data_IF_915426561778
#
_entry.id   IF_915426561778
#
_cell.length_a   1.000
_cell.length_b   1.000
_cell.length_c   1.000
_cell.angle_alpha   90.00
_cell.angle_beta   90.00
_cell.angle_gamma   90.00
#
_symmetry.space_group_name_H-M   'P 1'
#
loop_
_entity.id
_entity.type
_entity.pdbx_description
1 polymer ?
#
# COMPACT_ATOMS: atom_id res chain seq x y z
N UNK A 1 -14.19 -7.21 3.32
CA UNK A 1 -15.17 -7.33 2.79
C UNK A 1 -16.20 -7.74 2.67
N UNK A 2 -16.22 -9.02 3.56
CA UNK A 2 -17.49 -9.96 3.67
C UNK A 2 -18.54 -9.06 4.64
N UNK A 3 -18.66 -7.93 4.55
CA UNK A 3 -19.48 -6.87 5.53
C UNK A 3 -20.27 -6.28 4.47
N UNK A 4 -21.41 -6.80 4.46
CA UNK A 4 -22.32 -5.53 3.40
C UNK A 4 -23.10 -4.93 3.76
N UNK A 5 -23.08 -4.36 5.08
CA UNK A 5 -23.85 -3.67 5.99
C UNK A 5 -23.13 -2.51 5.96
N UNK A 6 -21.29 -2.61 5.59
CA UNK A 6 -20.80 -1.46 5.26
C UNK A 6 -20.74 -0.02 4.44
N UNK A 7 -22.24 -0.79 3.54
CA UNK A 7 -21.81 -0.09 1.83
C UNK A 7 -21.02 -0.12 1.04
N UNK A 8 -21.04 0.58 0.21
CA UNK A 8 -19.93 0.54 -1.25
C UNK A 8 -20.10 2.25 -1.43
N UNK A 9 -18.66 1.92 -1.97
CA UNK A 9 -18.20 2.96 -3.28
C UNK A 9 -17.99 3.47 -3.80
N UNK A 10 -18.16 4.45 -5.08
CA UNK A 10 -17.41 4.58 -6.27
C UNK A 10 -16.16 4.44 -6.39
N UNK A 11 -15.55 3.91 -7.06
CA UNK A 11 -14.01 4.16 -7.55
C UNK A 11 -13.86 4.64 -8.89
N UNK A 12 -12.59 5.89 -9.77
CA UNK A 12 -12.39 5.81 -10.43
C UNK A 12 -11.73 4.79 -11.43
N UNK A 13 -11.49 5.04 -12.65
CA UNK A 13 -10.76 4.19 -13.30
C UNK A 13 -10.53 4.70 -14.62
N UNK A 14 -9.39 4.96 -15.11
CA UNK A 14 -8.74 5.45 -16.42
C UNK A 14 -7.72 4.46 -16.95
N UNK A 15 -7.17 5.41 -17.75
CA UNK A 15 -5.84 4.75 -18.60
C UNK A 15 -4.77 5.40 -17.62
N UNK A 16 -4.44 5.96 -16.86
CA UNK A 16 -3.12 6.71 -15.92
C UNK A 16 -3.83 6.21 -14.59
N UNK A 17 -2.39 4.82 -13.68
CA UNK A 17 -3.18 4.63 -12.69
C UNK A 17 -1.74 4.80 -11.88
N UNK A 18 -1.91 4.59 -10.54
CA UNK A 18 -0.78 4.63 -9.40
C UNK A 18 -0.72 2.69 -9.02
N UNK A 19 0.33 2.12 -8.36
CA UNK A 19 0.37 1.36 -7.74
C UNK A 19 2.00 1.55 -7.04
N UNK A 20 1.73 0.79 -5.45
CA UNK A 20 3.35 0.73 -5.11
C UNK A 20 4.21 0.41 -6.05
N UNK A 21 5.12 1.37 -5.94
CA UNK A 21 6.85 0.58 -6.47
C UNK A 21 6.60 -1.05 -6.00
N UNK A 22 6.56 -1.43 -5.46
CA UNK A 22 6.90 -2.72 -4.44
C UNK A 22 6.24 -3.81 -5.38
N UNK A 23 5.48 -3.04 -5.98
CA UNK A 23 4.07 -4.29 -6.70
C UNK A 23 4.12 -4.32 -8.53
N UNK A 24 5.65 -3.71 -8.52
CA UNK A 24 6.21 -4.23 -9.88
C UNK A 24 7.67 -4.87 -9.81
N UNK A 25 7.56 -6.10 -10.67
CA UNK A 25 9.12 -6.43 -11.14
C UNK A 25 9.23 -6.64 -12.36
N UNK A 26 10.70 -6.19 -13.04
CA UNK A 26 10.92 -6.80 -14.86
C UNK A 26 11.12 -8.53 -14.46
N UNK A 27 11.69 -8.72 -13.15
CA UNK A 27 11.93 -10.30 -13.39
C UNK A 27 11.53 -10.45 -11.75
N UNK A 28 10.95 -11.89 -11.83
CA UNK A 28 10.61 -12.82 -10.52
C UNK A 28 10.66 -14.11 -10.54
N UNK A 29 10.71 -14.67 -9.28
CA UNK A 29 10.19 -15.85 -8.90
C UNK A 29 9.18 -16.49 -9.16
N UNK A 30 8.58 -17.63 -8.94
CA UNK A 30 7.24 -18.01 -8.69
C UNK A 30 6.34 -17.85 -7.67
N UNK A 31 7.17 -17.47 -6.22
CA UNK A 31 6.41 -17.10 -5.15
C UNK A 31 6.21 -15.37 -5.41
N UNK A 32 6.70 -14.94 -6.87
CA UNK A 32 5.91 -13.27 -6.61
C UNK A 32 4.37 -13.28 -7.14
N UNK A 33 3.61 -12.62 -6.21
CA UNK A 33 2.28 -12.90 -7.02
C UNK A 33 1.68 -11.31 -6.68
N UNK A 34 2.84 -10.21 -7.61
CA UNK A 34 2.24 -8.91 -8.07
C UNK A 34 2.84 -8.94 -9.42
N UNK A 35 2.77 -7.81 -10.40
CA UNK A 35 3.18 -7.27 -11.78
C UNK A 35 4.44 -7.49 -12.17
N UNK A 36 4.57 -8.66 -12.81
CA UNK A 36 5.98 -9.04 -13.51
C UNK A 36 5.94 -8.65 -15.13
N UNK A 37 7.24 -7.82 -15.53
CA UNK A 37 6.82 -7.21 -16.98
C UNK A 37 6.47 -9.12 -17.72
N UNK A 38 5.69 -8.82 -18.57
CA UNK A 38 5.11 -10.27 -19.49
C UNK A 38 4.48 -10.71 -18.65
N UNK A 39 3.72 -10.48 -17.92
CA UNK A 39 2.59 -11.11 -17.14
C UNK A 39 1.32 -10.51 -16.40
N UNK A 40 0.59 -11.32 -16.43
CA UNK A 40 -0.74 -10.67 -15.21
C UNK A 40 -1.09 -10.78 -14.16
N UNK A 41 -1.44 -9.65 -13.45
CA UNK A 41 -1.80 -8.97 -12.27
C UNK A 41 -3.73 -8.57 -12.31
N UNK A 42 -4.48 -8.81 -11.41
CA UNK A 42 -5.86 -8.16 -11.09
C UNK A 42 -5.73 -6.90 -10.39
N UNK A 43 -5.79 -5.79 -11.16
CA UNK A 43 -6.10 -4.32 -10.30
C UNK A 43 -7.52 -4.93 -9.09
N UNK A 44 -7.37 -4.75 -8.05
CA UNK A 44 -8.57 -4.87 -6.72
C UNK A 44 -9.44 -4.50 -7.25
N UNK A 45 -10.41 -4.96 -7.07
CA UNK A 45 -12.21 -4.79 -7.61
C UNK A 45 -12.26 -4.15 -9.21
N UNK A 46 -11.21 -4.36 -9.98
CA UNK A 46 -11.10 -3.92 -11.66
C UNK A 46 -10.64 -5.00 -12.21
N UNK A 47 -10.10 -5.02 -13.65
CA UNK A 47 -10.05 -5.18 -14.73
C UNK A 47 -8.34 -6.33 -14.34
N UNK A 48 -8.13 -7.35 -15.51
CA UNK A 48 -6.68 -7.82 -15.18
C UNK A 48 -5.97 -6.76 -16.34
N UNK A 49 -4.26 -6.50 -15.77
CA UNK A 49 -3.54 -6.24 -17.08
C UNK A 49 -2.45 -7.03 -17.16
N UNK A 50 -1.78 -6.69 -18.29
CA UNK A 50 -1.02 -7.09 -18.75
C UNK A 50 0.52 -6.25 -18.98
N UNK A 51 1.40 -6.53 -18.34
CA UNK A 51 2.56 -5.18 -18.22
C UNK A 51 3.35 -5.52 -19.33
N UNK A 52 3.74 -4.58 -20.36
CA UNK A 52 4.41 -4.92 -21.60
C UNK A 52 5.57 -4.04 -21.35
N UNK A 53 5.71 -3.08 -21.24
CA UNK A 53 7.29 -2.37 -21.55
C UNK A 53 6.92 -1.40 -19.89
N UNK A 54 8.57 -0.87 -19.54
CA UNK A 54 8.91 0.00 -18.92
C UNK A 54 10.14 0.97 -19.05
N UNK A 55 9.89 1.85 -18.42
CA UNK A 55 10.23 3.05 -18.57
C UNK A 55 11.35 3.63 -17.13
N UNK A 56 12.44 3.59 -17.54
CA UNK A 56 13.39 4.11 -16.02
C UNK A 56 14.24 5.51 -16.50
N UNK A 57 14.60 6.15 -15.34
CA UNK A 57 15.79 7.27 -14.83
C UNK A 57 16.95 6.51 -15.43
N UNK A 58 17.69 7.47 -15.08
CA UNK A 58 19.08 7.67 -15.22
C UNK A 58 20.20 6.45 -14.58
N UNK A 59 19.32 6.34 -13.57
CA UNK A 59 19.38 5.46 -12.28
C UNK A 59 19.62 4.53 -12.01
N UNK A 60 18.72 4.38 -12.97
CA UNK A 60 17.94 2.52 -13.40
C UNK A 60 16.39 2.48 -12.91
N UNK A 61 16.03 3.23 -12.19
CA UNK A 61 14.91 3.17 -11.36
C UNK A 61 13.26 3.24 -12.14
N UNK A 62 12.56 2.03 -11.83
CA UNK A 62 11.19 2.10 -12.76
C UNK A 62 10.75 3.96 -12.66
N UNK A 63 9.65 4.26 -13.44
CA UNK A 63 9.57 5.45 -13.37
C UNK A 63 8.11 5.05 -14.10
N UNK A 64 7.16 4.18 -14.66
CA UNK A 64 6.75 3.98 -15.83
C UNK A 64 6.98 2.75 -16.04
N UNK A 65 5.55 2.12 -15.69
CA UNK A 65 5.17 0.77 -16.53
C UNK A 65 3.72 0.67 -17.68
N UNK A 66 4.02 0.55 -18.73
CA UNK A 66 3.06 0.79 -19.43
C UNK A 66 2.25 -1.23 -19.93
N UNK A 67 0.96 -1.05 -19.50
CA UNK A 67 0.06 -2.26 -19.39
C UNK A 67 -0.71 -2.33 -20.24
N UNK A 68 -1.34 -3.47 -20.90
CA UNK A 68 -2.46 -3.40 -21.68
C UNK A 68 -3.43 -4.19 -20.71
N UNK A 69 -4.86 -3.11 -20.93
CA UNK A 69 -6.02 -4.62 -20.10
C UNK A 69 -6.41 -5.26 -20.79
N UNK A 70 -6.88 -6.16 -20.45
CA UNK A 70 -7.74 -7.71 -20.92
C UNK A 70 -9.31 -7.04 -20.77
N UNK A 71 -9.74 -6.64 -21.92
CA UNK A 71 -11.34 -6.86 -21.71
C UNK A 71 -12.15 -7.33 -20.92
N UNK A 72 -13.49 -7.37 -20.26
CA UNK A 72 -14.24 -8.46 -20.49
C UNK A 72 -13.68 -9.19 -18.80
N UNK A 73 -13.01 -8.24 -18.18
CA UNK A 73 -12.44 -9.46 -16.63
C UNK A 73 -12.69 -8.00 -15.44
N UNK A 74 -13.61 -7.40 -15.39
CA UNK A 74 -14.49 -7.13 -14.31
C UNK A 74 -15.08 -7.97 -13.57
N UNK A 75 -14.51 -8.31 -12.24
CA UNK A 75 -15.68 -9.12 -11.90
C UNK A 75 -15.50 -10.85 -12.52
N UNK A 76 -15.08 -10.89 -13.44
CA UNK A 76 -14.75 -12.22 -14.25
C UNK A 76 -12.99 -12.63 -14.05
N UNK A 77 -13.01 -14.09 -14.32
CA UNK A 77 -11.69 -14.24 -15.21
C UNK A 77 -11.22 -14.52 -16.41
N UNK A 78 -9.87 -14.47 -16.93
CA UNK A 78 -9.82 -14.25 -18.43
C UNK A 78 -10.34 -15.25 -19.44
N UNK A 79 -10.80 -15.04 -20.48
CA UNK A 79 -11.34 -15.81 -21.39
C UNK A 79 -10.59 -17.06 -21.84
N UNK A 80 -9.14 -16.43 -22.21
CA UNK A 80 -7.98 -17.23 -22.27
C UNK A 80 -7.99 -18.70 -21.41
N UNK A 81 -8.05 -18.60 -19.95
CA UNK A 81 -7.94 -19.28 -18.87
C UNK A 81 -6.57 -19.06 -18.27
N UNK A 82 -6.21 -17.90 -18.72
CA UNK A 82 -4.88 -17.52 -18.17
C UNK A 82 -4.72 -16.64 -16.74
N UNK A 83 -4.98 -17.30 -16.28
CA UNK A 83 -5.28 -16.93 -14.72
C UNK A 83 -4.24 -15.51 -13.99
N UNK A 84 -4.04 -14.39 -13.43
CA UNK A 84 -3.32 -13.63 -13.26
C UNK A 84 -2.67 -14.28 -11.50
N UNK A 85 -1.67 -14.16 -11.62
CA UNK A 85 -0.74 -14.37 -10.33
C UNK A 85 -0.96 -13.97 -8.89
N UNK A 86 -1.66 -12.88 -9.28
CA UNK A 86 -2.07 -11.69 -7.47
C UNK A 86 -3.07 -10.76 -7.78
N UNK A 87 -3.24 -10.34 -6.77
CA UNK A 87 -4.10 -8.97 -6.99
C UNK A 87 -3.29 -7.94 -6.08
N UNK A 88 -3.41 -6.70 -6.75
CA UNK A 88 -2.51 -5.42 -6.14
C UNK A 88 -3.57 -4.29 -6.43
N UNK A 89 -3.51 -3.66 -4.89
CA UNK A 89 -4.23 -2.14 -5.08
C UNK A 89 -3.40 -1.00 -6.02
N UNK A 90 -4.25 -0.19 -6.57
CA UNK A 90 -4.14 0.66 -7.28
C UNK A 90 -4.84 2.17 -7.13
N UNK A 91 -4.92 3.97 -7.77
CA UNK A 91 -5.45 4.82 -7.70
C UNK A 91 -5.45 5.10 -8.88
N UNK A 92 -6.95 5.82 -9.24
CA UNK A 92 -6.76 6.29 -10.84
C UNK A 92 -5.65 7.85 -10.52
N UNK A 93 -5.11 7.95 -11.57
CA UNK A 93 -3.97 9.33 -10.80
C UNK A 93 -4.51 10.70 -11.01
N UNK A 94 -5.43 11.00 -11.99
CA UNK A 94 -5.84 12.24 -12.14
C UNK A 94 -6.80 12.82 -10.93
N UNK A 95 -7.59 11.58 -9.99
CA UNK A 95 -8.26 11.85 -8.72
C UNK A 95 -7.21 11.69 -7.78
N UNK A 96 -6.72 10.90 -7.32
CA UNK A 96 -5.62 10.81 -6.28
C UNK A 96 -5.39 12.02 -6.02
N UNK A 97 -5.50 12.15 -4.46
CA UNK A 97 -5.07 12.96 -3.79
C UNK A 97 -4.21 12.91 -3.19
N UNK A 98 -3.07 13.62 -2.81
CA UNK A 98 -1.95 14.03 -1.93
C UNK A 98 -1.94 13.69 -0.42
N UNK A 99 -1.88 13.21 0.29
CA UNK A 99 -1.69 13.04 1.49
C UNK A 99 -0.17 13.00 2.71
N UNK A 100 -0.51 13.20 3.78
CA UNK A 100 0.73 13.10 4.40
C UNK A 100 0.41 11.50 5.59
N UNK A 101 1.14 10.27 4.99
CA UNK A 101 1.25 9.66 5.74
C UNK A 101 2.51 9.83 6.80
N UNK A 102 1.63 9.33 8.49
CA UNK A 102 2.60 8.95 9.66
C UNK A 102 2.61 7.23 9.90
N UNK A 103 3.70 6.45 9.61
CA UNK A 103 3.71 5.38 10.17
C UNK A 103 4.87 4.97 11.03
N UNK A 104 4.03 4.85 12.16
CA UNK A 104 4.71 4.41 12.94
C UNK A 104 4.90 3.05 13.97
N UNK A 105 6.04 2.75 14.36
CA UNK A 105 6.43 1.88 15.12
C UNK A 105 6.62 1.97 16.72
N UNK A 106 7.21 0.82 16.85
CA UNK A 106 7.99 0.59 18.68
C UNK A 106 8.18 1.82 18.46
N UNK A 107 8.33 2.68 19.88
CA UNK A 107 9.23 3.58 20.19
C UNK A 107 10.54 3.28 20.63
N UNK A 108 10.97 2.17 21.31
CA UNK A 108 11.93 1.61 21.61
C UNK A 108 12.11 0.32 20.65
N UNK A 109 13.71 0.39 20.52
CA UNK A 109 14.53 -0.59 19.68
C UNK A 109 14.55 -1.74 20.76
N UNK A 110 14.73 -1.86 21.90
CA UNK A 110 14.85 -2.12 23.01
C UNK A 110 13.76 -3.56 23.53
N UNK A 111 13.76 -4.53 24.08
CA UNK A 111 12.12 -5.30 24.75
C UNK A 111 12.30 -4.82 26.15
N UNK A 112 13.49 -4.47 26.77
CA UNK A 112 13.33 -3.49 28.12
C UNK A 112 14.11 -2.23 28.43
N UNK A 113 13.68 -1.47 28.10
CA UNK A 113 14.47 -0.26 27.76
C UNK A 113 14.73 0.67 28.82
N UNK A 114 14.32 0.09 29.76
CA UNK A 114 13.71 1.04 31.36
C UNK A 114 14.77 0.26 32.17
N UNK A 115 15.42 -1.24 31.87
CA UNK A 115 16.74 -1.61 32.62
C UNK A 115 18.21 -0.91 32.45
N UNK A 116 18.08 -0.22 31.69
CA UNK A 116 19.24 0.63 31.75
C UNK A 116 19.36 1.87 32.21
N UNK A 117 20.48 2.61 32.77
CA UNK A 117 20.33 4.09 33.13
C UNK A 117 20.07 5.00 32.34
N UNK A 118 20.21 4.86 31.27
CA UNK A 118 19.85 6.29 30.14
C UNK A 118 18.44 5.08 29.07
N UNK A 119 17.67 4.93 29.52
CA UNK A 119 16.85 4.38 28.30
C UNK A 119 16.06 5.24 26.93
N UNK A 120 16.78 6.41 26.85
CA UNK A 120 16.97 7.52 25.70
C UNK A 120 17.40 6.78 24.85
N UNK A 121 18.89 5.85 25.32
CA UNK A 121 20.09 5.48 24.07
C UNK A 121 18.99 4.39 23.26
N UNK A 122 17.77 3.82 24.21
CA UNK A 122 17.33 3.19 23.28
C UNK A 122 15.82 3.39 22.20
N UNK A 123 16.03 4.31 22.10
CA UNK A 123 15.05 5.14 21.28
C UNK A 123 15.12 4.77 19.88
N UNK A 124 14.20 3.99 19.27
CA UNK A 124 13.83 3.59 17.91
C UNK A 124 13.96 4.51 16.92
N UNK A 125 15.30 5.38 16.21
CA UNK A 125 14.79 6.27 14.88
C UNK A 125 13.58 6.18 13.90
N UNK A 126 13.37 5.07 14.13
CA UNK A 126 12.52 4.80 12.97
C UNK A 126 10.77 4.79 13.55
N UNK A 127 10.67 5.13 14.85
CA UNK A 127 9.57 4.98 15.87
C UNK A 127 8.26 5.69 15.01
N UNK A 128 9.25 7.19 13.98
CA UNK A 128 7.91 7.22 13.14
C UNK A 128 8.44 7.78 11.71
N UNK A 129 7.82 7.60 10.75
CA UNK A 129 8.54 8.05 9.88
C UNK A 129 7.47 8.77 8.51
N UNK A 130 7.78 9.44 8.78
CA UNK A 130 6.68 10.44 7.88
C UNK A 130 7.10 10.28 5.96
N UNK A 131 5.77 10.33 5.40
CA UNK A 131 5.63 10.17 3.80
C UNK A 131 4.51 11.39 3.37
N UNK A 132 5.51 12.28 2.83
CA UNK A 132 5.13 13.67 2.49
C UNK A 132 4.02 13.48 1.54
N UNK A 133 4.46 12.24 0.79
CA UNK A 133 4.01 12.43 -1.02
C UNK A 133 2.76 11.31 -1.59
N UNK A 134 2.03 10.68 0.03
CA UNK A 134 1.78 9.40 0.25
C UNK A 134 0.18 10.10 -1.04
N UNK A 135 -0.16 8.68 -1.97
CA UNK A 135 -1.40 8.91 -3.01
C UNK A 135 -2.48 8.10 -2.10
N UNK A 136 -3.78 8.97 -1.90
CA UNK A 136 -4.96 8.06 -1.53
C UNK A 136 -6.02 8.55 -2.05
N UNK A 137 -7.07 7.52 -2.55
CA UNK A 137 -8.22 8.17 -3.20
C UNK A 137 -9.05 9.07 -2.46
N UNK A 138 -9.76 9.66 -2.97
CA UNK A 138 -10.36 11.02 -2.75
C UNK A 138 -11.49 10.72 -1.53
N UNK A 139 -12.30 9.38 -1.45
CA UNK A 139 -12.95 9.65 -0.26
C UNK A 139 -12.67 9.54 0.84
N UNK A 140 -11.51 8.92 1.14
CA UNK A 140 -10.28 8.83 1.77
C UNK A 140 -10.04 10.01 2.59
N UNK A 141 -9.35 11.06 1.81
CA UNK A 141 -9.26 12.39 1.52
C UNK A 141 -10.23 12.94 2.20
N UNK A 142 -11.25 13.10 1.51
CA UNK A 142 -12.48 13.79 2.16
C UNK A 142 -13.41 13.58 3.65
N UNK A 143 -13.02 12.36 4.37
CA UNK A 143 -13.11 11.85 5.86
C UNK A 143 -13.18 12.80 6.74
N UNK A 144 -14.03 12.57 7.26
CA UNK A 144 -13.70 13.66 8.90
C UNK A 144 -12.69 13.22 9.87
N UNK A 145 -12.15 14.07 10.30
CA UNK A 145 -11.05 13.38 11.26
C UNK A 145 -11.61 12.07 12.67
N UNK A 146 -10.60 11.06 12.70
CA UNK A 146 -10.41 10.11 13.10
C UNK A 146 -11.78 9.14 12.67
N UNK A 147 -11.54 9.44 11.13
CA UNK A 147 -12.22 8.14 10.36
C UNK A 147 -10.96 6.96 10.35
N UNK A 148 -11.42 5.55 10.26
CA UNK A 148 -10.63 4.54 10.33
C UNK A 148 -10.87 3.57 8.84
N UNK A 149 -9.83 3.41 8.43
CA UNK A 149 -9.78 2.40 7.29
C UNK A 149 -8.89 1.41 7.28
N UNK A 150 -8.61 0.38 6.60
CA UNK A 150 -7.53 -0.16 6.14
C UNK A 150 -7.49 -0.10 4.75
N UNK A 151 -6.47 0.21 4.69
CA UNK A 151 -5.51 0.75 3.32
C UNK A 151 -5.14 -0.56 2.64
N UNK A 152 -5.77 -0.77 1.62
CA UNK A 152 -5.68 -2.74 1.44
C UNK A 152 -4.46 -2.73 0.78
N UNK A 153 -3.61 -3.79 1.62
CA UNK A 153 -2.30 -4.88 1.89
C UNK A 153 -1.10 -3.94 2.23
N UNK A 154 -1.79 -2.86 2.93
CA UNK A 154 -0.71 -2.16 3.61
C UNK A 154 -0.66 -2.26 5.53
N UNK A 155 -2.24 -1.60 5.72
CA UNK A 155 -2.25 -2.02 7.28
C UNK A 155 -3.80 -0.73 7.32
N UNK A 156 -3.61 -0.88 8.92
CA UNK A 156 -5.17 0.04 9.63
C UNK A 156 -4.23 1.57 9.41
N UNK A 157 -5.21 2.53 9.39
CA UNK A 157 -4.78 3.62 9.79
C UNK A 157 -6.35 4.71 9.75
N UNK A 158 -5.94 6.09 10.19
CA UNK A 158 -6.69 6.53 11.06
C UNK A 158 -6.51 8.17 10.49
N UNK A 159 -7.38 8.93 10.50
CA UNK A 159 -7.04 10.52 10.14
C UNK A 159 -7.00 11.33 11.12
N UNK A 160 -5.49 11.54 10.89
CA UNK A 160 -5.14 12.28 12.63
C UNK A 160 -6.33 13.08 12.95
N UNK A 161 -6.32 13.45 14.29
CA UNK A 161 -7.66 13.75 15.00
C UNK A 161 -7.73 15.51 14.88
N UNK A 162 -6.11 15.87 14.93
CA UNK A 162 -5.59 17.11 15.15
C UNK A 162 -5.02 18.14 13.55
N UNK A 163 -4.64 17.27 12.81
CA UNK A 163 -3.52 17.59 11.72
C UNK A 163 -4.34 17.51 10.44
N UNK A 164 -5.75 15.88 10.53
CA UNK A 164 -6.47 16.39 9.00
C UNK A 164 -6.97 17.64 9.14
N UNK A 165 -7.28 17.86 7.57
CA UNK A 165 -8.43 18.63 7.31
C UNK A 165 -8.86 18.67 5.99
N UNK A 166 -9.80 19.89 5.08
CA UNK A 166 -9.68 19.80 3.78
C UNK A 166 -8.24 20.18 3.50
N UNK A 167 -7.89 19.85 2.45
CA UNK A 167 -6.66 20.06 1.51
C UNK A 167 -5.59 19.81 2.71
N UNK A 168 -5.65 19.35 3.27
CA UNK A 168 -4.28 18.47 4.29
C UNK A 168 -4.77 17.51 4.97
N UNK A 169 -4.82 16.39 3.95
CA UNK A 169 -5.17 15.06 4.45
C UNK A 169 -3.94 14.34 5.01
N UNK A 170 -4.12 13.85 6.55
CA UNK A 170 -2.96 13.48 7.53
C UNK A 170 -3.62 11.93 7.72
N UNK A 171 -2.67 11.05 7.54
CA UNK A 171 -3.39 9.50 7.93
C UNK A 171 -1.84 8.88 8.68
N UNK A 172 -2.44 8.59 9.84
CA UNK A 172 -1.76 8.03 11.21
C UNK A 172 -1.72 6.40 10.87
N UNK A 173 -0.94 5.63 10.41
CA UNK A 173 -0.76 4.33 10.35
C UNK A 173 -0.81 3.92 12.24
N UNK A 174 -2.22 3.16 12.15
CA UNK A 174 -2.09 2.67 13.32
C UNK A 174 -1.77 0.97 13.26
N UNK A 175 -1.39 0.46 12.71
CA UNK A 175 -0.66 -0.93 12.90
C UNK A 175 -0.54 -2.03 11.26
N UNK A 176 0.40 -2.23 10.95
CA UNK A 176 0.43 -3.05 9.80
C UNK A 176 -0.38 -4.40 9.68
N UNK A 177 -0.70 -4.97 8.68
CA UNK A 177 -1.48 -6.18 8.81
C UNK A 177 -0.88 -7.24 9.02
N UNK A 178 0.28 -7.34 9.12
CA UNK A 178 0.89 -8.60 9.76
C UNK A 178 1.92 -7.74 10.72
N UNK A 179 2.33 -9.15 11.86
CA UNK A 179 3.09 -8.77 12.35
C UNK A 179 4.20 -8.98 12.34
N UNK A 180 5.26 -7.94 11.93
CA UNK A 180 6.43 -7.24 11.57
C UNK A 180 7.75 -8.58 12.68
N UNK A 181 7.06 -8.64 13.70
CA UNK A 181 8.40 -8.56 14.86
C UNK A 181 7.89 -10.03 15.84
N UNK A 182 7.51 -11.09 15.04
CA UNK A 182 7.54 -12.46 15.06
C UNK A 182 8.88 -12.74 15.95
N UNK A 183 8.48 -13.81 16.93
CA UNK A 183 9.73 -13.54 17.58
C UNK A 183 10.78 -15.23 17.52
N UNK A 184 11.60 -14.06 17.07
CA UNK A 184 13.18 -14.91 17.10
C UNK A 184 13.33 -15.18 18.20
N UNK A 185 13.53 -16.64 18.92
CA UNK A 185 14.37 -17.11 19.82
C UNK A 185 15.91 -16.88 19.24
N UNK A 186 16.23 -15.65 20.41
CA UNK A 186 17.59 -15.46 20.14
C UNK A 186 18.28 -16.68 20.62
N UNK A 187 19.63 -16.84 20.13
CA UNK A 187 20.66 -18.02 20.28
C UNK A 187 20.87 -18.13 21.69
N UNK A 188 20.15 -19.09 22.43
CA UNK A 188 20.85 -19.18 23.69
C UNK A 188 20.54 -18.44 24.58
N UNK A 189 19.58 -19.43 25.57
CA UNK A 189 19.36 -19.39 27.25
C UNK A 189 18.82 -20.42 27.60
#
# INVERSE_FOLDING_TARGET
>A
PSREDLGSRELTFGRELVIEADDFRESANKKYKRLVLGKRVRLRGAYVIEAIAVDKDSAGNITTVYAELLPGTLGEDPADGVKPKGVIQWLHADTARRATVRRYDRLFAHPSPDRDEDFLQHLNPESLVTVEAALVEPAAADAGPEARFQFERLGYFVTDRHGHGPGTPLFNETIGLRDSWGGGEGPGA
#
